data_IF_763063720892
#
_entry.id   IF_763063720892
#
_cell.length_a   1.000
_cell.length_b   1.000
_cell.length_c   1.000
_cell.angle_alpha   90.00
_cell.angle_beta   90.00
_cell.angle_gamma   90.00
#
_symmetry.space_group_name_H-M   'P 1'
#
loop_
_entity.id
_entity.type
_entity.pdbx_description
1 polymer ?
#
# COMPACT_ATOMS: atom_id res chain seq x y z
N UNK A 1 -5.45 -10.99 30.22
CA UNK A 1 -6.37 -10.32 30.41
C UNK A 1 -5.66 -8.81 30.05
N UNK A 2 -5.61 -8.77 28.80
CA UNK A 2 -4.66 -7.77 28.24
C UNK A 2 -5.63 -6.61 27.95
N UNK A 3 -4.95 -5.30 28.80
CA UNK A 3 -6.10 -3.98 28.60
C UNK A 3 -6.68 -3.75 27.68
N UNK A 4 -7.86 -3.11 27.41
CA UNK A 4 -8.14 -2.01 26.09
C UNK A 4 -6.94 -1.29 25.28
N UNK A 5 -5.97 -1.20 26.24
CA UNK A 5 -4.97 0.58 25.66
C UNK A 5 -4.44 0.16 24.69
N UNK A 6 -4.28 -0.86 23.82
CA UNK A 6 -3.09 -1.16 22.86
C UNK A 6 -3.54 -0.36 21.83
N UNK A 7 -4.50 0.67 21.38
CA UNK A 7 -4.92 1.17 19.72
C UNK A 7 -4.56 2.74 20.13
N UNK A 8 -3.74 2.73 20.80
CA UNK A 8 -3.81 4.48 21.01
C UNK A 8 -3.01 4.81 19.89
N UNK A 9 -3.62 6.39 19.32
CA UNK A 9 -2.75 7.21 18.23
C UNK A 9 -1.15 7.44 18.54
N UNK A 10 -0.67 6.32 18.04
CA UNK A 10 1.00 6.21 18.32
C UNK A 10 1.86 7.59 17.56
N UNK A 11 1.44 9.22 17.89
CA UNK A 11 2.93 10.16 17.21
C UNK A 11 3.88 9.34 16.72
N UNK A 12 3.84 8.70 15.48
CA UNK A 12 4.91 8.24 14.73
C UNK A 12 5.47 9.24 14.06
N UNK A 13 6.69 9.23 13.81
CA UNK A 13 7.78 10.25 12.92
C UNK A 13 6.88 10.99 11.86
N UNK A 14 6.71 9.76 11.16
CA UNK A 14 5.96 9.46 9.90
C UNK A 14 4.73 10.21 9.87
N UNK A 15 3.33 10.25 10.89
CA UNK A 15 2.48 10.27 11.24
C UNK A 15 2.73 12.05 11.77
N UNK A 16 3.43 12.01 12.28
CA UNK A 16 3.96 13.88 12.45
C UNK A 16 4.07 14.47 11.68
N UNK A 17 5.07 14.02 10.35
CA UNK A 17 5.59 14.58 9.70
C UNK A 17 4.58 15.30 8.60
N UNK A 18 3.23 14.04 8.44
CA UNK A 18 1.94 14.36 7.42
C UNK A 18 1.25 15.41 8.44
N UNK A 19 1.17 15.43 9.44
CA UNK A 19 0.45 16.04 10.27
C UNK A 19 1.04 17.35 9.64
N UNK A 20 2.31 17.67 10.47
CA UNK A 20 2.99 18.90 10.07
C UNK A 20 2.61 19.65 8.91
N UNK A 21 2.68 18.68 7.60
CA UNK A 21 2.93 19.13 6.29
C UNK A 21 1.36 19.65 5.75
N UNK A 22 0.45 18.58 6.58
CA UNK A 22 -0.85 19.19 5.82
C UNK A 22 -1.89 19.90 7.13
N UNK A 23 -0.91 20.62 8.31
CA UNK A 23 -2.07 21.43 8.74
C UNK A 23 -2.93 20.45 9.84
N UNK A 24 -2.70 19.53 10.03
CA UNK A 24 -3.80 18.32 10.60
C UNK A 24 -3.48 18.54 12.02
N UNK A 25 -4.27 18.60 13.25
CA UNK A 25 -4.39 18.65 14.24
C UNK A 25 -3.94 17.29 14.80
N UNK A 26 -3.19 16.69 15.97
CA UNK A 26 -2.85 15.36 16.29
C UNK A 26 -4.69 14.80 17.24
N UNK A 27 -5.29 15.87 17.97
CA UNK A 27 -6.63 15.40 17.80
C UNK A 27 -7.53 15.20 17.41
N UNK A 28 -7.54 15.65 15.84
CA UNK A 28 -8.57 14.93 14.91
C UNK A 28 -8.33 13.52 14.61
N UNK A 29 -6.74 13.12 14.67
CA UNK A 29 -6.59 11.73 14.45
C UNK A 29 -7.45 10.83 15.85
N UNK A 30 -7.23 11.28 16.80
CA UNK A 30 -7.79 10.49 17.98
C UNK A 30 -9.30 9.78 17.66
N UNK A 31 -9.56 8.59 18.14
CA UNK A 31 -10.40 7.53 17.56
C UNK A 31 -10.56 7.12 15.80
N UNK A 32 -10.35 8.12 14.78
CA UNK A 32 -10.15 7.56 13.99
C UNK A 32 -9.10 7.08 13.10
N UNK A 33 -7.86 7.13 13.86
CA UNK A 33 -6.51 6.29 13.13
C UNK A 33 -6.17 5.33 13.80
N UNK A 34 -6.12 4.22 13.73
CA UNK A 34 -5.77 3.15 14.91
C UNK A 34 -4.65 2.55 14.07
N UNK A 35 -3.21 3.05 15.32
CA UNK A 35 -2.04 2.12 14.78
C UNK A 35 -1.81 1.04 15.32
N UNK A 36 -0.97 0.26 14.17
CA UNK A 36 -0.14 -0.89 15.64
C UNK A 36 1.02 -1.74 14.59
N UNK A 37 1.81 -1.43 15.27
CA UNK A 37 3.23 -1.78 14.76
C UNK A 37 3.22 -3.52 14.76
N UNK A 38 3.90 -3.69 13.47
CA UNK A 38 4.33 -5.49 13.87
C UNK A 38 5.09 -5.74 14.25
N UNK A 39 6.14 -4.82 14.76
CA UNK A 39 7.50 -5.14 15.45
C UNK A 39 7.09 -5.46 16.91
N UNK A 40 6.30 -5.13 17.49
CA UNK A 40 6.14 -5.42 18.92
C UNK A 40 5.00 -6.18 19.23
N UNK A 41 3.85 -6.40 18.35
CA UNK A 41 2.96 -7.24 18.24
C UNK A 41 2.65 -8.31 17.43
N UNK A 42 3.11 -8.97 16.32
CA UNK A 42 2.83 -9.91 15.29
C UNK A 42 1.26 -10.41 15.21
N UNK A 43 0.21 -9.39 14.30
CA UNK A 43 -0.99 -10.01 13.97
C UNK A 43 -1.10 -11.11 13.63
N UNK A 44 -1.05 -12.25 13.86
CA UNK A 44 -0.89 -13.28 12.85
C UNK A 44 -2.53 -13.79 12.65
N UNK A 45 -3.27 -13.43 11.69
CA UNK A 45 -4.65 -13.96 11.22
C UNK A 45 -4.74 -14.94 10.84
N UNK A 46 -3.55 -15.51 10.39
CA UNK A 46 -4.17 -16.73 9.49
C UNK A 46 -2.95 -17.70 9.66
N UNK A 47 -3.52 -19.29 10.06
CA UNK A 47 -2.10 -19.75 9.91
C UNK A 47 -2.68 -21.25 9.24
N UNK A 48 -1.42 -21.88 9.46
CA UNK A 48 -1.62 -23.46 8.88
C UNK A 48 -2.35 -24.40 9.67
N UNK A 49 -2.93 -25.29 9.77
CA UNK A 49 -3.68 -26.55 11.14
C UNK A 49 -2.42 -27.79 11.01
N UNK A 50 -1.35 -27.48 10.51
CA UNK A 50 -0.44 -28.68 10.42
C UNK A 50 -0.52 -29.81 9.14
N UNK A 51 -1.97 -29.95 8.69
CA UNK A 51 -2.71 -30.81 7.39
C UNK A 51 -3.14 -29.70 6.29
N UNK A 52 -1.96 -28.30 5.81
CA UNK A 52 -2.58 -27.54 4.91
C UNK A 52 -3.75 -26.85 4.71
N UNK A 53 -4.99 -27.08 5.84
CA UNK A 53 -5.78 -26.33 5.46
C UNK A 53 -5.43 -24.87 6.45
N UNK A 54 -6.19 -23.54 6.29
CA UNK A 54 -5.77 -22.45 6.71
C UNK A 54 -6.74 -21.94 7.75
N UNK A 55 -6.44 -21.79 9.04
CA UNK A 55 -7.43 -21.20 9.94
C UNK A 55 -7.22 -19.96 10.61
N UNK A 56 -8.32 -19.08 10.53
CA UNK A 56 -8.34 -18.11 11.62
C UNK A 56 -7.94 -18.13 12.62
N UNK A 57 -6.60 -17.26 13.38
CA UNK A 57 -5.75 -17.27 14.70
C UNK A 57 -7.38 -16.54 15.27
N UNK A 58 -6.00 -16.34 16.67
CA UNK A 58 -7.15 -15.63 18.03
C UNK A 58 -7.13 -14.09 17.41
N UNK A 59 -6.12 -13.59 17.10
CA UNK A 59 -5.95 -12.02 16.40
C UNK A 59 -7.27 -12.21 15.04
N UNK A 60 -7.49 -12.62 14.36
CA UNK A 60 -8.82 -12.37 13.46
C UNK A 60 -9.90 -11.96 14.11
N UNK A 61 -9.96 -12.62 15.70
CA UNK A 61 -11.22 -12.47 16.49
C UNK A 61 -11.35 -11.28 16.51
N UNK A 62 -10.10 -10.86 17.27
CA UNK A 62 -9.82 -9.23 17.94
C UNK A 62 -9.72 -8.24 17.44
N UNK A 63 -8.82 -8.58 16.11
CA UNK A 63 -9.71 -7.57 14.86
C UNK A 63 -11.18 -7.31 14.63
N UNK A 64 -11.86 -8.45 14.39
CA UNK A 64 -12.96 -7.80 14.02
C UNK A 64 -13.92 -7.41 15.37
N UNK A 65 -13.19 -7.63 16.63
CA UNK A 65 -13.87 -7.14 17.79
C UNK A 65 -13.76 -5.78 17.70
N UNK A 66 -12.55 -5.10 17.68
CA UNK A 66 -12.01 -3.73 17.49
C UNK A 66 -12.57 -3.30 16.48
N UNK A 67 -12.60 -3.52 15.25
CA UNK A 67 -13.17 -2.90 14.34
C UNK A 67 -14.71 -2.44 14.58
N UNK A 68 -15.47 -3.56 14.80
CA UNK A 68 -16.63 -3.07 15.24
C UNK A 68 -16.81 -2.28 16.60
N UNK A 69 -15.97 -2.22 17.75
CA UNK A 69 -16.27 -1.59 18.63
C UNK A 69 -15.77 0.19 18.51
N UNK A 70 -14.61 0.06 17.78
CA UNK A 70 -14.47 1.52 16.93
C UNK A 70 -15.17 1.87 15.77
N UNK A 71 -16.42 1.28 14.97
CA UNK A 71 -16.67 1.23 13.92
C UNK A 71 -15.36 1.77 12.26
N UNK A 72 -14.66 1.03 12.23
CA UNK A 72 -13.55 0.69 11.46
C UNK A 72 -13.88 0.60 10.30
N UNK A 73 -13.45 1.64 9.08
CA UNK A 73 -14.35 1.45 7.86
C UNK A 73 -12.98 1.07 6.65
N UNK A 74 -12.02 1.02 7.10
CA UNK A 74 -10.88 0.87 6.12
C UNK A 74 -9.67 -0.02 7.53
N UNK A 75 -9.63 -1.44 7.07
CA UNK A 75 -8.12 -1.76 7.58
C UNK A 75 -7.41 -1.88 6.23
N UNK A 76 -5.84 -1.09 7.19
CA UNK A 76 -4.71 -1.35 5.81
C UNK A 76 -3.58 -2.66 6.77
N UNK A 77 -3.27 -3.50 5.88
CA UNK A 77 -2.37 -4.06 6.17
C UNK A 77 -0.85 -4.18 5.64
N UNK A 78 0.47 -3.73 6.13
CA UNK A 78 1.82 -3.29 5.42
C UNK A 78 2.59 -3.86 6.32
N UNK A 79 3.01 -4.99 5.63
CA UNK A 79 3.36 -5.69 4.75
C UNK A 79 1.76 -7.26 4.64
N UNK A 80 1.28 -7.60 3.63
CA UNK A 80 1.05 -8.77 3.89
C UNK A 80 1.75 -10.19 4.55
N UNK A 81 2.78 -10.47 4.33
CA UNK A 81 3.68 -11.37 4.69
C UNK A 81 3.36 -11.28 6.53
N UNK A 82 3.15 -10.20 6.59
CA UNK A 82 3.41 -10.01 8.45
C UNK A 82 1.90 -10.52 9.14
N UNK A 83 1.22 -11.02 8.24
CA UNK A 83 0.01 -11.43 8.88
C UNK A 83 -0.71 -12.84 8.62
N UNK A 84 0.32 -13.70 8.56
CA UNK A 84 -0.47 -14.87 8.15
C UNK A 84 0.97 -16.06 8.90
N UNK A 85 1.02 -17.15 8.84
CA UNK A 85 2.25 -18.66 8.66
C UNK A 85 2.21 -19.47 7.89
N UNK A 86 1.73 -19.31 6.75
CA UNK A 86 1.58 -20.18 5.85
C UNK A 86 2.58 -19.39 4.56
N UNK A 87 2.17 -20.58 3.24
CA UNK A 87 3.48 -20.56 2.00
C UNK A 87 2.96 -19.42 1.20
N UNK A 88 3.31 -18.50 1.10
CA UNK A 88 3.05 -17.39 0.08
C UNK A 88 2.95 -17.76 -1.83
N UNK A 89 3.64 -19.07 -1.78
CA UNK A 89 3.54 -19.90 -3.35
C UNK A 89 2.59 -20.64 -3.17
N UNK A 90 1.78 -21.18 -2.23
CA UNK A 90 0.77 -22.02 -2.01
C UNK A 90 -0.12 -21.33 -2.55
N UNK A 91 -1.46 -21.81 -3.49
CA UNK A 91 -2.54 -21.17 -4.15
C UNK A 91 -3.48 -21.41 -3.26
N UNK A 92 -3.12 -23.00 -2.71
CA UNK A 92 -4.68 -23.61 -1.63
C UNK A 92 -4.74 -22.51 -0.18
N UNK A 93 -3.67 -22.37 0.17
CA UNK A 93 -3.44 -22.09 1.25
C UNK A 93 -3.28 -20.70 1.25
N UNK A 94 -2.78 -20.11 -0.07
CA UNK A 94 -3.44 -18.37 0.05
C UNK A 94 -4.93 -18.01 -0.19
N UNK A 95 -5.62 -18.85 -1.03
CA UNK A 95 -6.88 -19.42 -0.63
C UNK A 95 -7.46 -18.96 0.45
N UNK A 96 -7.19 -19.80 1.26
CA UNK A 96 -7.71 -19.77 2.48
C UNK A 96 -7.32 -18.50 3.34
N UNK A 97 -6.27 -18.35 3.46
CA UNK A 97 -5.78 -16.76 3.87
C UNK A 97 -6.91 -15.54 3.40
N UNK A 98 -6.90 -15.21 2.25
CA UNK A 98 -8.02 -14.56 1.68
C UNK A 98 -9.44 -14.92 2.16
N UNK A 99 -9.84 -16.18 2.14
CA UNK A 99 -11.32 -16.65 2.60
C UNK A 99 -11.49 -15.76 4.06
N UNK A 100 -10.40 -15.56 5.20
CA UNK A 100 -10.29 -14.94 6.34
C UNK A 100 -10.36 -13.88 6.29
N UNK A 101 -9.98 -12.98 5.60
CA UNK A 101 -9.53 -11.64 5.51
C UNK A 101 -10.98 -11.25 4.56
N UNK A 102 -11.71 -12.04 3.72
CA UNK A 102 -12.88 -11.47 3.17
C UNK A 102 -13.94 -11.91 4.22
N UNK A 103 -13.97 -12.85 5.32
CA UNK A 103 -14.92 -13.12 6.29
C UNK A 103 -14.51 -11.90 7.42
N UNK A 104 -13.47 -11.10 7.44
CA UNK A 104 -13.49 -9.82 8.23
C UNK A 104 -14.32 -8.67 7.62
N UNK A 105 -14.02 -8.47 6.56
CA UNK A 105 -14.71 -7.60 5.49
C UNK A 105 -16.02 -7.64 6.05
N UNK A 106 -16.83 -8.94 5.27
CA UNK A 106 -17.88 -9.03 5.76
C UNK A 106 -18.40 -8.99 7.05
N UNK A 107 -18.31 -9.43 7.87
CA UNK A 107 -18.42 -9.29 9.57
C UNK A 107 -18.50 -8.04 9.88
N UNK A 108 -17.90 -7.16 9.44
CA UNK A 108 -17.34 -5.47 9.87
C UNK A 108 -17.98 -4.39 9.01
N UNK A 109 -18.00 -4.84 7.99
CA UNK A 109 -18.46 -3.60 6.70
C UNK A 109 -17.15 -2.75 6.51
N UNK A 110 -16.03 -3.15 6.84
CA UNK A 110 -14.80 -2.37 6.31
C UNK A 110 -14.08 -2.92 5.60
N UNK A 111 -13.69 -2.14 4.72
CA UNK A 111 -12.30 -2.25 3.29
C UNK A 111 -11.46 -2.60 4.00
N UNK A 112 -10.60 -3.56 2.79
CA UNK A 112 -9.41 -4.25 2.97
C UNK A 112 -8.25 -3.19 2.28
N UNK A 113 -7.24 -2.69 2.46
CA UNK A 113 -5.88 -2.64 1.37
C UNK A 113 -4.73 -3.47 2.33
N UNK A 114 -4.45 -4.41 1.21
CA UNK A 114 -3.16 -5.21 1.43
C UNK A 114 -2.23 -4.54 0.87
N UNK A 115 -0.83 -4.43 1.47
CA UNK A 115 0.22 -4.09 1.01
C UNK A 115 0.75 -5.09 0.57
N UNK A 116 1.29 -5.44 -0.74
CA UNK A 116 2.01 -6.78 -0.88
C UNK A 116 3.23 -6.44 -1.76
N UNK A 117 4.74 -7.05 -1.51
CA UNK A 117 5.55 -6.59 -2.57
C UNK A 117 5.46 -7.49 -3.96
N UNK A 118 6.15 -6.45 -4.90
CA UNK A 118 6.46 -7.06 -6.13
C UNK A 118 7.74 -7.71 -5.76
N UNK A 119 7.57 -8.69 -7.44
CA UNK A 119 8.65 -9.94 -7.24
C UNK A 119 9.58 -8.80 -7.61
N UNK A 120 10.89 -9.37 -7.30
CA UNK A 120 12.53 -8.64 -7.44
C UNK A 120 13.02 -8.54 -8.98
N UNK A 121 12.77 -7.13 -9.60
CA UNK A 121 13.13 -7.13 -10.88
C UNK A 121 14.43 -8.14 -11.36
N UNK A 122 14.12 -8.70 -12.61
CA UNK A 122 15.58 -9.12 -12.82
C UNK A 122 16.57 -7.97 -13.45
N UNK A 123 17.59 -8.10 -14.05
CA UNK A 123 18.42 -6.98 -14.40
C UNK A 123 17.81 -6.41 -16.10
N UNK A 124 17.15 -6.89 -16.48
CA UNK A 124 16.92 -6.80 -17.79
C UNK A 124 15.27 -6.55 -18.04
N UNK A 125 14.27 -6.90 -16.89
CA UNK A 125 12.96 -6.78 -16.85
C UNK A 125 12.59 -5.13 -16.64
N UNK A 126 11.48 -4.91 -17.50
CA UNK A 126 10.68 -3.09 -17.57
C UNK A 126 10.08 -3.29 -16.09
N UNK A 127 10.41 -2.21 -16.15
CA UNK A 127 9.14 -1.86 -14.74
C UNK A 127 7.70 -2.02 -14.81
N UNK A 128 7.40 -2.79 -13.87
CA UNK A 128 5.64 -3.28 -13.84
C UNK A 128 4.92 -2.35 -13.33
N UNK A 129 4.44 -1.15 -13.92
CA UNK A 129 3.91 -0.23 -14.08
C UNK A 129 2.12 -0.49 -14.19
N UNK A 130 1.01 -0.71 -13.48
CA UNK A 130 -0.09 -1.10 -13.74
C UNK A 130 -0.33 -2.92 -14.02
N UNK A 131 1.06 -3.78 -13.54
CA UNK A 131 1.12 -4.72 -14.12
C UNK A 131 0.57 -5.57 -12.88
N UNK A 132 -0.26 -6.05 -12.37
CA UNK A 132 -0.73 -6.74 -11.50
C UNK A 132 0.22 -8.78 -11.40
N UNK A 133 0.56 -8.78 -12.39
CA UNK A 133 1.20 -9.77 -12.86
C UNK A 133 2.62 -9.56 -12.08
N UNK A 134 2.65 -8.48 -11.76
CA UNK A 134 4.46 -7.92 -11.09
C UNK A 134 4.42 -8.50 -9.49
N UNK A 135 3.08 -8.76 -9.20
CA UNK A 135 3.00 -8.95 -7.39
C UNK A 135 3.33 -10.60 -6.91
N UNK A 136 4.51 -10.47 -5.99
CA UNK A 136 5.04 -11.65 -5.16
C UNK A 136 4.04 -12.70 -5.08
N UNK A 137 4.60 -14.10 -4.94
CA UNK A 137 3.46 -15.09 -4.39
C UNK A 137 2.66 -15.54 -5.56
N UNK A 138 1.57 -16.60 -5.15
CA UNK A 138 0.72 -17.19 -6.01
C UNK A 138 -0.51 -16.82 -6.65
N UNK A 139 -0.74 -16.94 -7.82
CA UNK A 139 -1.60 -15.94 -8.27
C UNK A 139 -3.38 -15.79 -7.88
N UNK A 140 -3.27 -16.78 -6.88
CA UNK A 140 -4.36 -16.72 -6.01
C UNK A 140 -3.96 -15.33 -4.96
N UNK A 141 -3.15 -14.98 -4.95
CA UNK A 141 -2.96 -13.71 -4.16
C UNK A 141 -4.12 -12.58 -5.02
N UNK A 142 -3.20 -12.07 -6.00
CA UNK A 142 -4.23 -11.29 -7.47
C UNK A 142 -5.35 -11.62 -7.62
N UNK A 143 -5.74 -12.55 -7.57
CA UNK A 143 -7.09 -13.12 -8.17
C UNK A 143 -7.57 -12.95 -7.00
N UNK A 144 -7.31 -13.01 -5.41
CA UNK A 144 -8.28 -12.72 -4.62
C UNK A 144 -8.54 -11.31 -4.38
N UNK A 145 -7.64 -10.15 -4.96
CA UNK A 145 -8.13 -9.05 -5.23
C UNK A 145 -8.89 -8.68 -6.24
N UNK A 146 -10.13 -7.52 -6.21
CA UNK A 146 -11.03 -6.84 -6.53
C UNK A 146 -10.64 -5.36 -6.94
N UNK A 147 -9.54 -4.93 -6.43
CA UNK A 147 -9.06 -3.71 -7.32
C UNK A 147 -7.49 -3.63 -6.98
N UNK A 148 -6.77 -3.66 -7.83
CA UNK A 148 -5.39 -3.37 -7.31
C UNK A 148 -4.14 -2.20 -8.09
N UNK A 149 -3.73 -1.37 -7.16
CA UNK A 149 -2.56 -0.55 -7.70
C UNK A 149 -1.31 -1.15 -7.60
N UNK A 150 -0.96 -0.26 -8.33
CA UNK A 150 1.16 -0.47 -8.48
C UNK A 150 1.23 1.03 -7.99
N UNK A 151 2.19 1.04 -7.22
CA UNK A 151 3.05 1.96 -6.69
C UNK A 151 4.73 1.79 -6.85
N UNK A 152 5.40 3.09 -8.17
CA UNK A 152 6.41 2.74 -8.46
C UNK A 152 6.84 4.13 -8.98
N UNK A 153 9.03 3.96 -8.16
CA UNK A 153 8.93 4.64 -8.68
C UNK A 153 8.98 5.72 -10.56
N UNK A 154 9.80 6.68 -10.64
CA UNK A 154 9.70 7.24 -11.98
C UNK A 154 10.61 6.57 -12.69
N UNK A 155 10.44 6.24 -13.68
CA UNK A 155 11.46 5.44 -14.86
C UNK A 155 12.57 6.59 -15.23
N UNK A 156 13.46 6.40 -15.07
CA UNK A 156 14.85 7.20 -15.47
C UNK A 156 14.36 7.92 -17.05
N UNK A 157 14.01 7.13 -17.83
CA UNK A 157 13.50 6.35 -19.37
C UNK A 157 12.43 7.63 -19.26
N UNK A 158 11.32 7.69 -18.53
CA UNK A 158 10.11 8.75 -18.52
C UNK A 158 10.55 9.75 -18.32
N UNK A 159 11.58 10.27 -18.11
CA UNK A 159 11.71 11.99 -17.10
C UNK A 159 12.56 12.13 -18.81
N UNK A 160 13.68 11.60 -18.87
CA UNK A 160 14.23 12.29 -20.52
C UNK A 160 13.50 12.37 -21.65
N UNK A 161 12.59 11.09 -21.43
CA UNK A 161 11.31 11.15 -22.66
C UNK A 161 10.59 12.48 -22.88
N UNK A 162 10.06 13.39 -21.54
CA UNK A 162 8.87 13.87 -21.19
C UNK A 162 10.27 15.49 -20.48
N UNK A 163 11.08 15.53 -21.08
CA UNK A 163 11.97 16.54 -20.11
C UNK A 163 11.85 16.73 -18.84
N UNK A 164 11.45 15.89 -18.13
CA UNK A 164 11.52 16.45 -16.50
C UNK A 164 13.13 16.15 -16.20
N UNK A 165 13.07 16.89 -14.80
CA UNK A 165 14.94 16.94 -14.47
C UNK A 165 14.99 16.08 -13.47
N UNK A 166 15.74 14.96 -13.66
CA UNK A 166 15.96 13.88 -12.71
C UNK A 166 15.83 13.85 -11.60
N UNK A 167 16.99 15.14 -11.14
CA UNK A 167 16.54 15.75 -9.53
C UNK A 167 15.47 15.85 -8.90
N UNK A 168 14.49 16.51 -9.96
CA UNK A 168 12.67 16.22 -9.23
C UNK A 168 12.39 14.87 -9.57
N UNK A 169 12.93 14.10 -11.05
CA UNK A 169 12.28 12.50 -11.05
C UNK A 169 12.50 11.42 -10.01
N UNK A 170 13.69 11.46 -9.46
CA UNK A 170 14.06 10.58 -8.32
C UNK A 170 12.89 11.05 -7.12
N UNK A 171 12.13 11.71 -7.02
CA UNK A 171 11.42 12.01 -5.66
C UNK A 171 10.13 11.57 -6.22
N UNK A 172 9.79 11.65 -7.65
CA UNK A 172 8.51 11.76 -8.05
C UNK A 172 8.07 9.95 -8.01
N UNK A 173 7.06 9.52 -7.69
CA UNK A 173 5.93 8.15 -7.47
C UNK A 173 5.28 7.74 -8.34
N UNK A 174 4.53 6.98 -9.11
CA UNK A 174 3.44 7.07 -10.16
C UNK A 174 2.32 5.98 -9.55
N UNK A 175 1.50 6.16 -9.66
CA UNK A 175 0.17 4.78 -8.83
C UNK A 175 -0.41 4.25 -10.12
N UNK A 176 -0.61 3.73 -10.80
CA UNK A 176 -1.23 2.74 -12.02
C UNK A 176 -2.37 2.11 -11.56
N UNK A 177 -3.62 2.16 -12.17
CA UNK A 177 -4.42 0.72 -11.81
C UNK A 177 -3.88 -0.60 -12.31
N UNK A 178 -3.91 -1.48 -11.93
CA UNK A 178 -3.32 -2.80 -12.20
C UNK A 178 -4.30 -3.99 -12.12
N UNK A 179 -5.84 -3.62 -11.64
CA UNK A 179 -6.84 -4.62 -12.28
C UNK A 179 -7.95 -3.74 -11.45
N UNK A 180 -8.97 -3.78 -12.07
CA UNK A 180 -10.18 -3.50 -11.38
C UNK A 180 -11.13 -4.33 -12.29
N UNK A 181 -12.59 -4.84 -11.18
CA UNK A 181 -13.33 -6.15 -11.35
C UNK A 181 -14.29 -4.52 -11.67
N UNK A 182 -14.82 -3.95 -11.11
CA UNK A 182 -16.23 -3.33 -10.75
C UNK A 182 -16.06 -1.47 -11.38
N UNK A 183 -14.87 -1.03 -12.13
CA UNK A 183 -14.97 0.02 -12.17
C UNK A 183 -14.07 0.24 -13.65
N UNK A 184 -13.64 1.37 -14.26
CA UNK A 184 -13.41 1.51 -15.39
C UNK A 184 -11.55 1.86 -14.33
N UNK A 185 -11.03 1.19 -15.50
CA UNK A 185 -9.17 1.66 -15.25
C UNK A 185 -9.09 3.18 -15.85
N UNK A 186 -7.96 3.69 -15.14
CA UNK A 186 -7.31 5.21 -15.44
C UNK A 186 -6.72 5.12 -16.53
N UNK A 187 -6.68 5.64 -17.90
CA UNK A 187 -5.79 5.37 -18.56
C UNK A 187 -4.62 6.15 -18.49
N UNK A 188 -4.04 6.92 -17.58
CA UNK A 188 -3.40 7.62 -17.12
C UNK A 188 -2.66 7.49 -15.64
N UNK A 189 -1.67 7.69 -15.17
CA UNK A 189 -0.91 7.42 -13.89
C UNK A 189 -1.41 8.60 -13.00
N UNK A 190 -1.39 8.55 -11.57
CA UNK A 190 -1.64 9.16 -10.92
C UNK A 190 -0.39 9.33 -10.57
N UNK A 191 0.41 10.74 -10.12
CA UNK A 191 1.78 11.16 -9.69
C UNK A 191 1.71 11.54 -8.36
N UNK A 192 2.23 11.32 -6.96
CA UNK A 192 3.03 11.63 -6.35
C UNK A 192 4.48 12.05 -6.26
N UNK A 193 5.01 13.54 -5.10
CA UNK A 193 6.42 13.40 -4.99
C UNK A 193 6.46 13.17 -3.00
N UNK A 194 7.85 12.54 -3.22
CA UNK A 194 7.75 12.62 -2.08
C UNK A 194 8.68 13.79 -1.48
N UNK A 195 8.03 14.95 -0.39
CA UNK A 195 8.28 15.70 -0.25
C UNK A 195 9.28 15.49 1.28
N UNK A 196 10.50 16.28 1.31
CA UNK A 196 11.21 16.20 2.93
C UNK A 196 10.63 16.91 3.63
N UNK A 197 10.32 16.57 5.03
CA UNK A 197 9.92 17.69 6.22
C UNK A 197 10.55 17.46 7.57
N UNK A 198 10.43 18.66 7.93
CA UNK A 198 12.19 19.24 9.07
C UNK A 198 11.50 18.70 9.98
N UNK A 199 11.54 17.67 10.93
CA UNK A 199 10.81 17.96 12.42
C UNK A 199 11.45 18.35 13.35
N UNK A 200 11.33 18.73 14.41
CA UNK A 200 11.30 19.97 15.41
C UNK A 200 12.63 19.32 15.84
N UNK A 201 12.93 17.45 16.05
CA UNK A 201 14.27 16.98 16.42
C UNK A 201 15.26 17.20 15.31
N UNK A 202 15.11 18.06 14.18
CA UNK A 202 15.68 17.93 13.25
C UNK A 202 16.39 16.86 12.24
N UNK A 203 15.00 15.60 12.36
CA UNK A 203 15.10 14.81 11.25
C UNK A 203 14.33 15.08 10.54
N UNK A 204 14.60 14.68 9.50
CA UNK A 204 13.96 14.63 7.82
C UNK A 204 13.16 13.23 7.74
N UNK A 205 11.81 13.91 7.15
CA UNK A 205 11.14 12.19 7.12
C UNK A 205 10.28 13.05 5.45
N UNK A 206 10.06 11.64 4.58
CA UNK A 206 9.69 12.09 3.50
C UNK A 206 7.68 12.31 3.49
N UNK A 207 6.79 12.88 3.10
CA UNK A 207 5.79 12.94 2.91
C UNK A 207 5.09 13.31 1.26
N UNK A 208 4.30 12.01 1.22
CA UNK A 208 3.75 11.59 -0.03
C UNK A 208 2.82 13.08 -0.67
N UNK A 209 2.81 13.65 -1.19
CA UNK A 209 2.28 14.56 -1.60
C UNK A 209 1.89 14.61 -3.18
N UNK A 210 0.53 15.06 -3.60
CA UNK A 210 -0.14 14.80 -4.70
C UNK A 210 0.59 16.03 -5.58
N UNK A 211 0.58 15.36 -7.41
CA UNK A 211 1.56 16.44 -7.82
C UNK A 211 1.04 16.53 -9.38
N UNK A 212 0.33 17.27 -10.28
CA UNK A 212 0.37 17.41 -11.88
C UNK A 212 1.71 17.10 -12.17
N UNK A 213 1.68 15.71 -12.90
CA UNK A 213 2.80 15.73 -13.72
C UNK A 213 3.59 16.44 -14.59
N UNK A 214 2.27 17.38 -15.29
CA UNK A 214 2.55 18.36 -16.27
C UNK A 214 3.28 19.64 -16.07
N UNK A 215 3.46 19.74 -14.39
CA UNK A 215 4.04 20.85 -13.87
C UNK A 215 5.36 21.11 -13.98
N UNK A 216 6.34 19.46 -13.92
CA UNK A 216 7.23 19.22 -14.16
C UNK A 216 7.90 18.83 -15.80
N UNK A 217 7.16 19.22 -16.45
CA UNK A 217 7.60 18.53 -17.92
C UNK A 217 7.77 20.08 -18.43
N UNK A 218 8.96 20.06 -19.29
CA UNK A 218 8.93 21.08 -20.31
C UNK A 218 8.35 20.70 -21.67
N UNK A 219 7.83 22.04 -22.21
CA UNK A 219 7.96 21.89 -23.79
C UNK A 219 8.76 21.00 -24.62
N UNK A 220 8.60 19.71 -24.23
CA UNK A 220 10.00 19.21 -25.37
C UNK A 220 9.15 19.19 -27.22
N UNK A 221 9.67 20.34 -27.82
CA UNK A 221 9.41 20.25 -29.03
C UNK A 221 9.93 18.96 -29.13
N UNK A 222 8.57 17.90 -29.83
CA UNK A 222 8.91 17.35 -30.59
C UNK A 222 8.97 17.49 -32.05
N UNK A 223 10.55 16.95 -32.01
CA UNK A 223 11.77 17.36 -33.39
C UNK A 223 10.45 16.55 -34.35
N UNK A 224 9.87 16.84 -35.13
CA UNK A 224 9.19 16.09 -36.35
C UNK A 224 9.99 14.85 -36.50
N UNK A 225 9.47 13.63 -36.33
CA UNK A 225 10.72 12.48 -37.12
C UNK A 225 10.35 12.76 -38.56
N UNK A 226 11.11 12.69 -39.42
CA UNK A 226 10.90 12.35 -40.99
C UNK A 226 10.05 11.77 -41.31
N UNK A 227 9.10 12.00 -41.82
CA UNK A 227 7.76 11.18 -42.72
C UNK A 227 8.83 10.07 -43.48
N UNK A 228 8.46 8.48 -43.26
CA UNK A 228 8.79 7.63 -43.94
C UNK A 228 9.02 8.06 -45.76
#
# INVERSE_FOLDING_TARGET
MYSESCWEAFASRSTMSICQHYGIEESELEGKLLIRSGYDYAAVLAENDGNKSVLASGHTKELIKLSLDKEVGLVVIDPYVSIHEVDENDNVQQNGVFKILRAVCAATNAAMLVVAHTRKAGNNEKPAYGDVESLRGASAIKDAARSAITLSPMPKSYAEKHGIDWTIGIALRRIDDAKSNFSLMNDHAVWIKMQSVKLANGDFVGVATSVEINDYMNDVDICPQPLP
#
